data_IF_480628638300
#
_entry.id   IF_480628638300
#
_cell.length_a   1.000
_cell.length_b   1.000
_cell.length_c   1.000
_cell.angle_alpha   90.00
_cell.angle_beta   90.00
_cell.angle_gamma   90.00
#
_symmetry.space_group_name_H-M   'P 1'
#
loop_
_entity.id
_entity.type
_entity.pdbx_description
1 polymer ?
#
# COMPACT_ATOMS: atom_id res chain seq x y z
N UNK A 1 0.20 -16.05 -11.40
CA UNK A 1 0.95 -16.90 -12.20
C UNK A 1 -0.75 -17.85 -12.21
N UNK A 2 -1.22 -18.25 -11.42
CA UNK A 2 -2.09 -19.62 -11.62
C UNK A 2 -3.06 -19.09 -12.51
N UNK A 3 -3.92 -17.68 -12.49
CA UNK A 3 -5.11 -17.66 -13.71
C UNK A 3 -4.43 -17.42 -14.85
N UNK A 4 -2.49 -17.27 -15.11
CA UNK A 4 -2.39 -16.95 -16.68
C UNK A 4 -2.02 -18.18 -16.84
N UNK A 5 -1.30 -19.19 -15.93
CA UNK A 5 -1.45 -20.83 -16.76
C UNK A 5 -2.73 -21.26 -17.00
N UNK A 6 -3.43 -21.28 -16.05
CA UNK A 6 -4.91 -21.98 -16.62
C UNK A 6 -5.61 -21.15 -17.65
N UNK A 7 -5.12 -20.01 -18.46
CA UNK A 7 -5.93 -19.05 -19.06
C UNK A 7 -7.64 -19.00 -18.88
N UNK A 8 -7.40 -18.65 -17.35
CA UNK A 8 -9.14 -17.74 -16.68
C UNK A 8 -8.24 -16.38 -16.72
N UNK A 9 -9.43 -15.76 -16.95
CA UNK A 9 -9.54 -14.01 -16.62
C UNK A 9 -9.72 -13.97 -15.32
N UNK A 10 -9.28 -12.77 -14.88
CA UNK A 10 -9.41 -12.34 -13.91
C UNK A 10 -8.07 -11.22 -13.07
N UNK A 11 -8.38 -10.49 -12.21
CA UNK A 11 -7.21 -9.85 -11.58
C UNK A 11 -7.55 -10.02 -10.71
N UNK A 12 -5.73 -9.65 -10.03
CA UNK A 12 -5.49 -10.00 -8.71
C UNK A 12 -5.06 -8.95 -7.86
N UNK A 13 -5.18 -8.68 -6.42
CA UNK A 13 -5.12 -7.44 -5.91
C UNK A 13 -4.16 -7.88 -5.30
N UNK A 14 -3.00 -7.05 -4.50
CA UNK A 14 -2.49 -7.73 -3.38
C UNK A 14 -2.04 -6.06 -2.31
N UNK A 15 -2.38 -5.76 -1.59
CA UNK A 15 -1.97 -4.87 -0.62
C UNK A 15 -0.88 -5.54 0.26
N UNK A 16 0.19 -4.31 0.01
CA UNK A 16 1.00 -4.23 1.28
C UNK A 16 1.38 -2.80 2.18
N UNK A 17 2.22 -2.87 2.94
CA UNK A 17 2.42 -2.30 3.72
C UNK A 17 3.88 -1.82 3.91
N UNK A 18 4.36 -0.63 4.19
CA UNK A 18 5.70 -0.24 4.42
C UNK A 18 7.02 -1.08 4.45
N UNK A 19 6.43 -2.05 5.95
CA UNK A 19 6.99 -3.00 5.79
C UNK A 19 7.60 -4.29 5.43
N UNK A 20 6.15 -4.09 4.51
CA UNK A 20 6.78 -5.71 4.14
C UNK A 20 7.33 -5.07 2.62
N UNK A 21 7.62 -3.66 2.07
CA UNK A 21 8.59 -3.40 0.95
C UNK A 21 10.12 -3.55 2.10
N UNK A 22 10.88 -3.58 2.91
CA UNK A 22 11.82 -3.54 3.73
C UNK A 22 11.93 -5.17 3.29
N UNK A 23 11.45 -6.07 3.32
CA UNK A 23 11.38 -7.34 3.39
C UNK A 23 12.31 -7.91 1.73
N UNK A 24 13.03 -9.13 1.71
CA UNK A 24 13.51 -9.24 0.37
C UNK A 24 12.72 -9.66 -0.68
N UNK A 25 12.08 -10.65 0.50
CA UNK A 25 10.60 -11.34 0.03
C UNK A 25 9.79 -10.83 -1.27
N UNK A 26 9.80 -9.45 -1.20
CA UNK A 26 8.76 -8.69 -2.03
C UNK A 26 9.47 -8.30 -3.43
N UNK A 27 10.59 -8.49 -3.06
CA UNK A 27 11.59 -7.90 -4.34
C UNK A 27 11.93 -9.05 -5.16
N UNK A 28 12.11 -10.33 -4.36
CA UNK A 28 12.02 -11.27 -5.34
C UNK A 28 10.94 -11.69 -5.63
N UNK A 29 9.50 -11.10 -5.73
CA UNK A 29 8.05 -11.31 -5.58
C UNK A 29 7.71 -10.55 -7.05
N UNK A 30 8.72 -8.89 -6.66
CA UNK A 30 8.54 -7.87 -7.53
C UNK A 30 9.23 -8.79 -9.01
N UNK A 31 10.64 -9.39 -8.78
CA UNK A 31 11.27 -10.12 -9.76
C UNK A 31 10.70 -10.49 -10.66
N UNK A 32 10.01 -11.61 -10.14
CA UNK A 32 8.80 -12.82 -10.81
C UNK A 32 7.96 -12.39 -10.93
N UNK A 33 6.98 -11.30 -10.51
CA UNK A 33 6.23 -10.31 -10.95
C UNK A 33 6.93 -9.88 -12.99
N UNK A 34 7.68 -9.34 -12.90
CA UNK A 34 7.83 -8.68 -14.20
C UNK A 34 8.56 -9.69 -14.99
N UNK A 35 9.23 -10.47 -14.74
CA UNK A 35 9.83 -11.63 -15.29
C UNK A 35 8.47 -12.22 -16.35
N UNK A 36 7.49 -12.90 -15.51
CA UNK A 36 6.45 -13.50 -15.87
C UNK A 36 5.37 -12.71 -16.46
N UNK A 37 5.72 -11.50 -16.61
CA UNK A 37 4.26 -10.08 -17.44
C UNK A 37 3.03 -10.30 -16.42
N UNK A 38 3.06 -10.67 -15.50
CA UNK A 38 2.08 -10.69 -14.50
C UNK A 38 1.18 -9.70 -14.94
N UNK A 39 0.45 -8.95 -16.20
CA UNK A 39 -0.19 -8.45 -16.61
C UNK A 39 -2.19 -7.94 -15.80
N UNK A 40 -1.81 -9.47 -15.17
CA UNK A 40 -3.03 -9.43 -14.00
C UNK A 40 -2.94 -8.69 -12.35
N UNK A 41 -1.93 -8.64 -12.07
CA UNK A 41 -1.49 -8.21 -10.73
C UNK A 41 -1.64 -6.81 -10.75
N UNK A 42 -2.06 -6.43 -9.94
CA UNK A 42 -1.81 -5.10 -9.04
C UNK A 42 -1.78 -5.10 -7.63
N UNK A 43 -0.04 -4.51 -7.32
CA UNK A 43 -0.06 -4.00 -5.49
C UNK A 43 -0.74 -2.97 -5.39
N UNK A 44 -1.28 -2.80 -4.22
CA UNK A 44 -1.27 -1.80 -3.74
C UNK A 44 -0.82 -1.79 -2.18
N UNK A 45 0.08 -0.55 -2.34
CA UNK A 45 1.13 -0.22 -1.74
C UNK A 45 0.97 0.96 -0.49
N UNK A 46 0.44 0.48 0.73
CA UNK A 46 -0.38 1.69 2.09
C UNK A 46 1.02 2.21 2.54
N UNK A 47 1.36 3.59 1.90
CA UNK A 47 2.46 3.89 1.92
C UNK A 47 2.47 5.49 2.87
N UNK A 48 2.40 4.74 4.14
CA UNK A 48 2.27 6.35 5.74
C UNK A 48 3.73 6.32 6.08
N UNK A 49 4.91 5.67 5.78
CA UNK A 49 6.03 5.89 5.93
C UNK A 49 6.11 5.60 7.37
N UNK A 50 5.53 4.47 8.00
CA UNK A 50 5.87 4.06 9.29
C UNK A 50 5.69 2.40 9.18
N UNK A 51 6.52 2.06 10.15
CA UNK A 51 6.48 0.49 10.06
C UNK A 51 6.66 -0.25 11.45
N UNK A 52 5.96 -1.70 11.69
CA UNK A 52 6.26 -1.58 13.20
C UNK A 52 7.48 -1.10 14.23
N UNK A 53 8.39 -0.40 13.90
CA UNK A 53 9.87 -0.30 14.70
C UNK A 53 9.57 1.61 14.83
N UNK A 54 9.00 2.18 14.21
CA UNK A 54 9.45 3.84 13.54
C UNK A 54 9.12 3.98 12.45
N UNK A 55 9.53 4.94 11.87
CA UNK A 55 9.56 5.72 10.61
C UNK A 55 10.41 4.65 9.28
N UNK A 56 9.97 4.30 8.34
CA UNK A 56 10.50 3.99 7.29
C UNK A 56 11.63 4.23 7.25
N UNK A 57 12.22 5.90 6.93
CA UNK A 57 13.41 6.57 6.76
C UNK A 57 14.32 6.31 8.26
N UNK A 58 13.75 5.94 9.13
CA UNK A 58 15.19 6.01 10.57
C UNK A 58 15.61 4.23 10.46
N UNK A 59 14.69 3.35 9.68
CA UNK A 59 14.91 1.57 9.39
C UNK A 59 15.34 1.53 8.52
N UNK A 60 14.97 1.14 7.25
CA UNK A 60 15.77 1.05 6.02
C UNK A 60 14.79 2.39 4.96
N UNK A 61 15.36 3.41 5.36
CA UNK A 61 14.83 4.34 4.14
C UNK A 61 14.66 3.44 2.29
N UNK A 62 12.89 3.54 1.71
CA UNK A 62 13.18 3.38 0.67
C UNK A 62 12.65 4.56 -0.50
N UNK A 63 12.93 5.63 0.28
CA UNK A 63 12.56 7.49 -0.78
C UNK A 63 13.20 7.38 -1.32
N UNK A 64 12.89 7.50 -2.44
CA UNK A 64 11.33 7.42 -3.13
C UNK A 64 11.37 6.20 -3.96
N UNK A 65 10.48 5.43 -3.47
CA UNK A 65 10.34 4.16 -4.06
C UNK A 65 10.29 4.17 -5.25
N UNK A 66 9.48 5.17 -5.57
CA UNK A 66 9.30 5.36 -7.35
C UNK A 66 10.77 5.09 -8.34
N UNK A 67 11.82 6.14 -7.85
CA UNK A 67 12.91 5.38 -8.30
C UNK A 67 13.79 4.18 -8.22
N UNK A 68 13.42 3.27 -7.01
CA UNK A 68 14.25 1.82 -7.21
C UNK A 68 13.68 1.00 -7.79
N UNK A 69 11.93 1.38 -8.17
CA UNK A 69 11.41 0.47 -9.48
C UNK A 69 11.67 0.79 -10.57
N UNK A 70 12.27 2.25 -11.14
CA UNK A 70 11.95 2.66 -12.13
C UNK A 70 12.69 1.38 -13.71
N UNK A 71 13.75 1.30 -12.74
CA UNK A 71 14.50 -0.29 -13.18
C UNK A 71 13.40 -1.49 -13.83
N UNK A 72 12.14 -1.71 -13.30
CA UNK A 72 11.51 -3.09 -13.97
C UNK A 72 10.69 -2.39 -15.03
N UNK A 73 10.10 -3.29 -15.51
CA UNK A 73 9.25 -3.19 -16.40
C UNK A 73 7.64 -3.37 -15.53
N UNK A 74 7.21 -2.44 -14.93
CA UNK A 74 6.24 -2.29 -14.23
C UNK A 74 5.18 -0.74 -14.27
N UNK A 75 3.96 -0.92 -14.67
CA UNK A 75 3.58 0.39 -14.10
C UNK A 75 3.42 0.87 -12.53
N UNK A 76 3.69 2.17 -12.25
CA UNK A 76 3.58 2.70 -11.17
C UNK A 76 2.82 4.03 -11.14
N UNK A 77 2.31 4.00 -10.58
CA UNK A 77 0.57 5.26 -10.25
C UNK A 77 0.51 5.29 -8.41
N UNK A 78 0.91 6.96 -8.58
CA UNK A 78 0.84 7.99 -6.78
C UNK A 78 -0.46 8.38 -7.38
N UNK A 79 -0.73 8.30 -5.64
CA UNK A 79 -2.69 8.83 -5.63
C UNK A 79 -2.43 8.59 -4.17
N UNK A 80 -3.58 9.85 -4.10
CA UNK A 80 -4.10 9.86 -2.61
C UNK A 80 -4.79 8.70 -2.76
N UNK A 81 -4.38 8.16 -1.25
CA UNK A 81 -4.66 6.58 -0.80
C UNK A 81 -6.32 6.55 -0.09
N UNK A 82 -6.43 8.11 0.38
CA UNK A 82 -7.84 9.01 1.10
C UNK A 82 -9.13 8.79 0.28
N UNK A 83 -8.45 9.06 -0.91
CA UNK A 83 -9.58 9.15 -1.79
C UNK A 83 -10.33 7.68 -2.87
N UNK A 84 -11.06 7.16 -2.26
CA UNK A 84 -11.73 6.64 -3.32
C UNK A 84 -12.35 6.56 -4.64
N UNK A 85 -12.13 7.83 -5.17
CA UNK A 85 -12.59 7.96 -6.48
C UNK A 85 -11.19 7.99 -7.23
N UNK A 86 -10.02 8.24 -6.60
CA UNK A 86 -8.80 8.12 -6.94
C UNK A 86 -8.24 6.81 -6.98
N UNK A 87 -8.81 6.18 -6.80
CA UNK A 87 -8.28 4.57 -5.92
C UNK A 87 -9.22 3.82 -7.17
N UNK A 88 -10.43 4.08 -7.08
CA UNK A 88 -11.52 3.66 -7.83
C UNK A 88 -10.78 3.56 -9.85
N UNK A 89 -10.28 5.19 -9.85
CA UNK A 89 -10.29 5.62 -11.04
C UNK A 89 -9.06 4.86 -11.68
N UNK A 90 -7.74 4.69 -10.51
CA UNK A 90 -6.29 3.46 -10.87
C UNK A 90 -6.80 2.35 -10.87
N UNK A 91 -7.60 1.43 -10.08
CA UNK A 91 -7.84 0.16 -10.85
C UNK A 91 -8.94 -0.27 -12.07
N UNK A 92 -9.24 0.94 -12.46
CA UNK A 92 -10.16 0.90 -13.51
C UNK A 92 -9.33 1.05 -15.18
N UNK A 93 -8.25 1.52 -14.93
CA UNK A 93 -7.55 2.17 -16.04
C UNK A 93 -7.17 0.16 -16.73
N UNK A 94 -6.57 0.01 -18.32
CA UNK A 94 -6.38 -1.17 -18.64
C UNK A 94 -5.21 -1.20 -17.88
N UNK A 95 -4.73 -2.34 -17.88
CA UNK A 95 -3.17 -3.04 -17.34
C UNK A 95 -2.59 -4.09 -18.54
N UNK A 96 -1.72 -3.55 -19.20
CA UNK A 96 -0.79 -4.39 -19.55
C UNK A 96 0.88 -5.02 -19.26
N UNK A 97 0.86 -4.72 -18.13
CA UNK A 97 1.91 -5.31 -17.14
C UNK A 97 1.21 -5.38 -15.79
N UNK A 98 2.53 -5.48 -15.30
CA UNK A 98 2.44 -5.79 -13.43
C UNK A 98 2.05 -4.08 -13.07
N UNK A 99 0.79 -3.73 -11.90
CA UNK A 99 1.34 -2.47 -11.81
C UNK A 99 1.72 -2.24 -10.04
N UNK A 100 2.11 -1.50 -9.88
CA UNK A 100 2.14 -0.87 -8.31
C UNK A 100 1.11 0.48 -8.35
N UNK A 101 0.26 0.33 -7.58
CA UNK A 101 -0.38 1.63 -7.20
C UNK A 101 0.32 2.20 -5.65
N UNK A 102 0.66 3.66 -5.52
CA UNK A 102 1.25 4.12 -4.33
C UNK A 102 0.10 4.63 -3.65
N UNK A 103 -0.38 4.28 -2.66
CA UNK A 103 -1.40 4.96 -1.88
C UNK A 103 -0.39 6.15 -0.88
N UNK A 104 -0.41 6.96 -1.28
CA UNK A 104 0.07 8.23 -0.33
C UNK A 104 -1.41 8.27 0.98
N UNK A 105 -1.22 7.83 2.03
CA UNK A 105 -1.91 8.05 3.35
C UNK A 105 -1.15 8.49 4.57
N UNK A 106 -2.37 8.66 5.62
CA UNK A 106 -1.96 9.22 6.89
C UNK A 106 -2.16 7.72 7.80
N UNK A 107 -1.50 7.36 8.66
CA UNK A 107 -1.42 6.34 9.75
C UNK A 107 -2.77 6.78 10.63
N UNK A 108 -3.70 6.26 11.04
CA UNK A 108 -4.86 6.70 11.85
C UNK A 108 -5.40 8.13 11.41
N UNK A 109 -5.75 8.24 9.84
CA UNK A 109 -6.52 9.00 9.54
C UNK A 109 -7.89 9.29 9.97
N UNK A 110 -8.16 10.14 10.51
CA UNK A 110 -9.82 10.65 11.12
C UNK A 110 -10.04 10.99 12.67
N UNK A 111 -8.62 10.25 12.98
CA UNK A 111 -8.93 10.36 14.23
C UNK A 111 -7.40 10.90 15.02
N UNK A 112 -7.88 12.14 15.62
CA UNK A 112 -6.85 13.16 15.85
C UNK A 112 -5.58 12.57 16.71
N UNK A 113 -6.00 12.09 17.85
CA UNK A 113 -5.03 11.32 18.49
C UNK A 113 -4.21 10.20 18.10
N UNK A 114 -4.66 9.28 16.71
CA UNK A 114 -3.63 8.58 16.43
C UNK A 114 -2.81 8.53 14.90
N UNK A 115 -3.09 9.86 13.93
CA UNK A 115 -2.47 10.42 13.21
C UNK A 115 -1.26 10.50 13.38
N UNK A 116 -0.52 9.79 12.31
CA UNK A 116 0.99 9.63 12.36
C UNK A 116 1.79 9.09 13.36
N UNK A 117 1.22 8.65 14.19
CA UNK A 117 1.69 7.60 16.05
C UNK A 117 1.68 6.54 15.85
N UNK A 118 2.78 5.71 15.73
CA UNK A 118 3.36 4.70 15.95
C UNK A 118 2.48 3.38 17.03
N UNK A 119 2.37 4.24 18.08
CA UNK A 119 2.11 3.19 19.45
C UNK A 119 0.28 2.71 18.49
N UNK A 120 -0.76 2.86 18.10
CA UNK A 120 -1.77 2.65 17.22
C UNK A 120 -1.56 1.44 16.46
N UNK A 121 -0.31 0.94 16.23
CA UNK A 121 -0.01 -0.09 16.04
C UNK A 121 -0.13 -1.21 16.64
N UNK A 122 0.19 -1.17 17.81
CA UNK A 122 -0.12 -2.19 18.69
C UNK A 122 -1.06 -1.86 20.24
N UNK A 123 -1.29 -0.52 20.37
CA UNK A 123 -1.69 -0.51 21.41
C UNK A 123 -3.80 0.02 21.45
N UNK A 124 -4.43 -0.75 22.67
CA UNK A 124 -5.81 -0.87 22.62
C UNK A 124 -6.08 0.22 23.34
N UNK A 125 -7.06 0.91 22.32
CA UNK A 125 -7.98 2.57 23.10
C UNK A 125 -8.96 2.13 24.34
N UNK A 126 -8.70 3.03 24.48
CA UNK A 126 -9.63 3.10 26.38
C UNK A 126 -11.06 3.27 25.82
N UNK A 127 -11.55 3.85 27.03
CA UNK A 127 -13.40 3.75 26.94
C UNK A 127 -13.15 5.32 26.30
N UNK A 128 -12.68 6.27 27.06
CA UNK A 128 -12.45 7.55 26.40
C UNK A 128 -11.66 7.78 25.22
N UNK A 129 -11.17 7.01 24.60
CA UNK A 129 -10.44 7.13 23.19
C UNK A 129 -10.84 6.72 22.43
N UNK A 130 -11.92 5.25 22.59
CA UNK A 130 -12.93 5.21 21.44
C UNK A 130 -13.93 5.80 21.63
N UNK A 131 -14.58 6.37 22.53
CA UNK A 131 -15.42 7.47 22.88
C UNK A 131 -15.45 8.44 21.78
N UNK A 132 -14.22 8.80 22.10
CA UNK A 132 -13.49 10.10 20.91
C UNK A 132 -13.67 9.86 19.39
N UNK A 133 -12.73 8.88 19.06
CA UNK A 133 -12.57 8.23 17.82
C UNK A 133 -14.04 7.85 16.92
N UNK A 134 -14.76 7.63 17.61
CA UNK A 134 -15.90 7.23 17.28
C UNK A 134 -16.85 8.83 16.88
N UNK A 135 -16.65 9.49 17.75
CA UNK A 135 -17.41 11.25 17.99
C UNK A 135 -16.88 11.74 16.14
N UNK A 136 -15.07 11.49 16.38
CA UNK A 136 -14.16 11.93 14.85
C UNK A 136 -14.59 11.48 14.08
N UNK A 137 -15.14 10.05 13.59
CA UNK A 137 -15.05 9.39 12.79
C UNK A 137 -16.59 9.46 11.86
N UNK A 138 -17.56 9.87 12.92
CA UNK A 138 -18.82 10.33 12.46
C UNK A 138 -19.03 11.53 12.07
N UNK A 139 -18.09 12.30 12.01
CA UNK A 139 -18.12 13.99 12.16
C UNK A 139 -17.39 13.53 10.56
N UNK A 140 -16.60 12.70 10.15
CA UNK A 140 -15.74 12.93 8.92
C UNK A 140 -16.40 12.84 7.49
#
# INVERSE_FOLDING_TARGET
MSKKIKGTKGQVFCLTSDGEWQEGSTWEALIFSCHHNLDNLTIMFDHNNLQGFGSTNDIASLSPLSKIIDGFDIEVITINGHSPEEILSSLKKKQNQCRIIILETIKGNGVSFMENKMEWHYLPMNKDQYTQAAKEVDSA
#
